data_IF_290608808728
#
_entry.id   IF_290608808728
#
_cell.length_a   1.000
_cell.length_b   1.000
_cell.length_c   1.000
_cell.angle_alpha   90.00
_cell.angle_beta   90.00
_cell.angle_gamma   90.00
#
_symmetry.space_group_name_H-M   'P 1'
#
loop_
_entity.id
_entity.type
_entity.pdbx_description
1 polymer ?
#
# COMPACT_ATOMS: atom_id res chain seq x y z
N UNK A 1 -16.98 5.23 68.67
CA UNK A 1 -18.37 5.86 68.29
C UNK A 1 -18.16 6.92 67.51
N UNK A 2 -18.72 6.64 66.50
CA UNK A 2 -18.90 7.21 64.93
C UNK A 2 -18.31 6.80 63.98
N UNK A 3 -19.14 6.28 62.92
CA UNK A 3 -19.08 6.52 61.46
C UNK A 3 -20.02 5.68 60.91
N UNK A 4 -21.05 6.38 60.52
CA UNK A 4 -21.87 6.58 59.60
C UNK A 4 -22.27 5.06 58.18
N UNK A 5 -23.68 4.98 59.08
CA UNK A 5 -24.59 4.23 57.50
C UNK A 5 -23.47 3.61 56.16
N UNK A 6 -24.04 2.22 56.26
CA UNK A 6 -23.83 1.24 54.83
C UNK A 6 -25.33 1.56 54.40
N UNK A 7 -25.97 2.17 53.28
CA UNK A 7 -27.06 2.05 52.30
C UNK A 7 -26.79 0.77 51.51
N UNK A 8 -27.80 0.07 51.29
CA UNK A 8 -27.78 -1.06 50.47
C UNK A 8 -28.62 -0.95 48.87
N UNK A 9 -28.09 -1.75 48.08
CA UNK A 9 -28.87 -2.31 47.31
C UNK A 9 -30.00 -2.01 46.33
N UNK A 10 -29.13 -2.09 45.05
CA UNK A 10 -30.05 -2.34 43.51
C UNK A 10 -31.71 -2.00 43.04
N UNK A 11 -31.45 -2.11 41.78
CA UNK A 11 -31.96 -0.51 41.25
C UNK A 11 -33.32 -0.84 40.26
N UNK A 12 -33.76 -0.05 40.16
CA UNK A 12 -34.84 0.35 39.70
C UNK A 12 -35.10 1.25 38.18
N UNK A 13 -35.33 -0.13 37.16
CA UNK A 13 -35.46 0.36 35.62
C UNK A 13 -36.42 1.05 35.78
N UNK A 14 -36.17 2.44 34.57
CA UNK A 14 -37.10 3.54 34.08
C UNK A 14 -36.50 3.19 32.33
N UNK A 15 -37.01 2.70 31.57
CA UNK A 15 -36.65 3.25 30.10
C UNK A 15 -37.26 4.13 29.80
N UNK A 16 -36.04 4.73 28.69
CA UNK A 16 -36.86 5.90 27.72
C UNK A 16 -35.77 5.60 26.75
N UNK A 17 -36.50 4.69 25.50
CA UNK A 17 -36.23 4.31 23.86
C UNK A 17 -35.74 6.01 23.10
N UNK A 18 -34.30 5.59 23.16
CA UNK A 18 -34.22 6.58 22.33
C UNK A 18 -33.13 5.94 21.00
N UNK A 19 -34.09 6.11 19.89
CA UNK A 19 -33.90 5.57 18.89
C UNK A 19 -32.41 5.63 18.11
N UNK A 20 -32.21 4.46 17.65
CA UNK A 20 -30.88 3.81 17.12
C UNK A 20 -30.82 4.45 16.20
N UNK A 21 -29.79 5.36 15.67
CA UNK A 21 -28.60 6.33 14.78
C UNK A 21 -28.34 5.08 14.39
N UNK A 22 -28.85 4.65 13.01
CA UNK A 22 -28.07 3.43 11.89
C UNK A 22 -27.16 4.47 11.57
N UNK A 23 -25.76 4.03 11.74
CA UNK A 23 -24.42 4.16 10.59
C UNK A 23 -24.67 4.57 9.42
N UNK A 24 -24.58 5.41 8.91
CA UNK A 24 -24.82 5.82 7.61
C UNK A 24 -23.76 5.78 7.11
N UNK A 25 -23.55 4.49 6.61
CA UNK A 25 -22.70 4.74 4.40
C UNK A 25 -22.12 6.03 4.18
N UNK A 26 -20.82 5.94 4.09
CA UNK A 26 -20.04 6.54 3.86
C UNK A 26 -20.81 6.12 2.20
N UNK A 27 -21.42 6.95 1.21
CA UNK A 27 -21.25 6.90 0.00
C UNK A 27 -21.00 7.98 -1.15
N UNK A 28 -20.18 8.07 -1.27
CA UNK A 28 -19.60 8.90 -2.37
C UNK A 28 -20.25 10.06 -2.90
N UNK A 29 -20.42 11.55 -2.70
CA UNK A 29 -21.23 12.27 -3.51
C UNK A 29 -21.63 12.39 -4.33
N UNK A 30 -22.45 12.40 -5.18
CA UNK A 30 -22.88 12.12 -6.57
C UNK A 30 -22.99 13.71 -6.97
N UNK A 31 -21.89 13.97 -7.87
CA UNK A 31 -21.71 14.91 -8.90
C UNK A 31 -22.77 14.92 -9.73
N UNK A 32 -23.18 16.68 -9.98
CA UNK A 32 -24.86 16.81 -9.97
C UNK A 32 -24.76 16.55 -11.45
N UNK A 33 -25.50 15.69 -12.05
CA UNK A 33 -26.05 15.71 -13.65
C UNK A 33 -26.60 16.91 -13.64
N UNK A 34 -26.26 17.73 -14.97
CA UNK A 34 -26.83 18.79 -15.65
C UNK A 34 -26.16 18.87 -17.23
N UNK A 35 -27.30 18.16 -17.93
CA UNK A 35 -27.18 18.27 -19.06
C UNK A 35 -27.89 19.73 -19.74
N UNK A 36 -26.86 20.14 -20.65
CA UNK A 36 -27.58 21.37 -22.19
C UNK A 36 -26.36 21.03 -22.49
N UNK A 37 -26.11 21.16 -23.76
CA UNK A 37 -25.07 21.17 -24.79
C UNK A 37 -24.62 22.62 -24.97
N UNK A 38 -23.43 23.40 -25.49
CA UNK A 38 -22.72 24.05 -25.42
C UNK A 38 -22.56 25.61 -24.43
N UNK A 39 -21.43 25.73 -24.38
CA UNK A 39 -20.25 26.41 -23.98
C UNK A 39 -21.09 27.90 -23.95
N UNK A 40 -21.19 28.26 -22.61
CA UNK A 40 -21.56 30.01 -22.65
C UNK A 40 -20.53 31.00 -21.74
N UNK A 41 -19.33 31.16 -22.89
CA UNK A 41 -18.19 31.84 -22.48
C UNK A 41 -18.56 33.02 -22.33
N UNK A 42 -18.64 33.01 -20.34
CA UNK A 42 -18.81 34.85 -19.71
C UNK A 42 -17.35 34.98 -19.67
N UNK A 43 -16.90 36.07 -20.61
CA UNK A 43 -15.80 36.85 -21.03
C UNK A 43 -16.03 37.74 -19.13
N UNK A 44 -15.40 37.51 -18.43
CA UNK A 44 -15.18 38.23 -17.14
C UNK A 44 -13.80 39.17 -17.43
N UNK A 45 -13.72 40.24 -17.96
CA UNK A 45 -12.98 41.56 -18.09
C UNK A 45 -12.24 41.42 -16.57
N UNK A 46 -10.77 41.01 -16.87
CA UNK A 46 -10.12 40.97 -15.63
C UNK A 46 -9.56 42.85 -15.59
N UNK A 47 -9.78 43.13 -14.88
CA UNK A 47 -9.30 44.35 -14.55
C UNK A 47 -7.56 44.41 -14.10
N UNK A 48 -7.22 44.94 -14.98
CA UNK A 48 -5.09 45.17 -14.69
C UNK A 48 -4.65 45.14 -13.11
N UNK A 49 -4.97 43.89 -12.13
CA UNK A 49 -4.18 44.17 -10.75
C UNK A 49 -3.03 43.03 -10.79
N UNK A 50 -1.70 43.66 -10.04
CA UNK A 50 -0.10 43.08 -10.22
C UNK A 50 -0.95 41.93 -9.04
N UNK A 51 -0.88 40.43 -10.23
CA UNK A 51 -1.66 39.04 -9.51
C UNK A 51 -1.38 37.86 -10.11
N UNK A 52 -0.67 37.15 -9.69
CA UNK A 52 -0.64 35.78 -9.41
C UNK A 52 -0.69 35.21 -11.09
N UNK A 53 0.22 34.43 -11.78
CA UNK A 53 0.44 33.69 -12.63
C UNK A 53 -0.35 32.44 -12.76
N UNK A 54 -1.50 32.20 -12.60
CA UNK A 54 -2.51 30.95 -13.20
C UNK A 54 -2.35 30.58 -14.28
N UNK A 55 -1.62 29.60 -14.05
CA UNK A 55 -0.84 28.57 -15.05
C UNK A 55 -1.61 27.46 -14.59
N UNK A 56 -3.11 28.08 -15.13
CA UNK A 56 -4.37 26.69 -15.20
C UNK A 56 -3.97 25.67 -16.06
N UNK A 57 -3.14 25.08 -15.16
CA UNK A 57 -3.23 23.41 -16.15
C UNK A 57 -4.90 22.66 -16.01
N UNK A 58 -4.89 22.82 -17.27
CA UNK A 58 -6.27 21.84 -18.35
C UNK A 58 -5.85 20.41 -17.47
N UNK A 59 -6.01 19.59 -16.83
CA UNK A 59 -5.46 18.22 -16.91
C UNK A 59 -6.70 17.32 -17.62
N UNK A 60 -6.95 16.87 -18.71
CA UNK A 60 -8.25 16.08 -19.37
C UNK A 60 -7.93 14.68 -19.16
N UNK A 61 -8.78 14.40 -18.56
CA UNK A 61 -8.31 12.67 -18.31
C UNK A 61 -9.73 12.15 -19.36
N UNK A 62 -9.00 11.31 -20.08
CA UNK A 62 -9.85 10.41 -21.00
C UNK A 62 -10.11 9.41 -20.54
N UNK A 63 -10.53 8.88 -20.07
CA UNK A 63 -11.18 7.62 -19.71
C UNK A 63 -11.85 6.43 -20.58
N UNK A 64 -11.30 5.49 -21.41
CA UNK A 64 -11.87 4.46 -22.13
C UNK A 64 -12.63 3.86 -21.25
N UNK A 65 -13.83 3.94 -21.63
CA UNK A 65 -14.99 2.61 -20.99
C UNK A 65 -15.22 1.16 -21.56
N UNK A 66 -14.22 1.25 -22.34
CA UNK A 66 -15.07 0.01 -23.45
C UNK A 66 -14.17 -1.29 -22.48
N UNK A 67 -14.77 -2.46 -22.71
CA UNK A 67 -14.26 -3.94 -21.84
C UNK A 67 -13.43 -4.51 -22.50
N UNK A 68 -12.84 -4.94 -22.20
CA UNK A 68 -12.35 -6.08 -23.22
C UNK A 68 -12.30 -7.20 -23.71
N UNK A 69 -12.20 -7.45 -24.73
CA UNK A 69 -12.72 -8.52 -25.97
C UNK A 69 -12.88 -9.70 -25.24
N UNK A 70 -13.85 -10.55 -25.77
CA UNK A 70 -14.28 -11.73 -25.02
C UNK A 70 -13.28 -13.10 -25.30
N UNK A 71 -12.56 -13.06 -25.88
CA UNK A 71 -11.40 -13.69 -25.92
C UNK A 71 -10.81 -13.80 -25.25
N UNK A 72 -10.06 -13.23 -24.43
CA UNK A 72 -8.83 -12.52 -23.65
C UNK A 72 -10.06 -13.14 -21.94
N UNK A 73 -9.55 -14.25 -21.75
CA UNK A 73 -9.98 -14.37 -20.17
C UNK A 73 -9.52 -13.29 -19.23
N UNK A 74 -10.49 -12.43 -18.12
CA UNK A 74 -9.85 -11.92 -17.15
C UNK A 74 -9.08 -12.50 -16.27
N UNK A 75 -8.89 -11.86 -15.48
CA UNK A 75 -7.56 -11.30 -14.40
C UNK A 75 -7.40 -10.17 -13.30
N UNK A 76 -7.36 -10.96 -12.29
CA UNK A 76 -7.12 -10.01 -10.62
C UNK A 76 -6.03 -9.10 -11.46
N UNK A 77 -6.12 -7.79 -11.05
CA UNK A 77 -5.07 -7.14 -11.16
C UNK A 77 -4.52 -7.12 -9.79
N UNK A 78 -3.26 -6.39 -9.52
CA UNK A 78 -2.35 -6.94 -8.61
C UNK A 78 -2.46 -5.55 -7.24
N UNK A 79 -3.70 -4.66 -7.22
CA UNK A 79 -4.36 -3.76 -6.32
C UNK A 79 -3.20 -3.38 -5.53
N UNK A 80 -1.97 -3.34 -5.39
CA UNK A 80 -1.01 -2.76 -4.61
C UNK A 80 -0.44 -1.45 -5.10
N UNK A 81 -0.26 -0.77 -3.84
CA UNK A 81 0.35 0.69 -3.99
C UNK A 81 1.96 1.16 -4.73
N UNK A 82 2.43 2.15 -4.52
CA UNK A 82 3.82 2.64 -4.94
C UNK A 82 4.94 1.60 -3.89
N UNK A 83 4.55 2.02 -2.81
CA UNK A 83 5.52 1.35 -1.51
C UNK A 83 5.39 0.28 -1.52
N UNK A 84 3.98 -0.76 -1.02
CA UNK A 84 4.13 -1.61 -0.71
C UNK A 84 4.24 -2.51 -1.66
N UNK A 85 4.30 -2.48 -3.43
CA UNK A 85 4.90 -2.95 -4.23
C UNK A 85 6.13 -2.88 -4.66
N UNK A 86 6.58 -1.51 -4.08
CA UNK A 86 8.49 -1.74 -3.70
C UNK A 86 9.12 -2.18 -2.80
N UNK A 87 8.52 -2.57 -1.52
CA UNK A 87 9.02 -3.33 -0.65
C UNK A 87 8.98 -4.70 -0.75
N UNK A 88 7.92 -5.23 -1.22
CA UNK A 88 7.61 -6.56 -1.95
C UNK A 88 8.44 -7.12 -3.28
N UNK A 89 8.93 -5.77 -3.73
CA UNK A 89 9.97 -5.99 -5.47
C UNK A 89 11.06 -7.25 -5.39
N UNK A 90 11.41 -7.26 -4.24
CA UNK A 90 12.81 -8.41 -4.37
C UNK A 90 11.94 -9.76 -4.24
N UNK A 91 11.10 -9.80 -3.24
CA UNK A 91 10.29 -11.19 -2.97
C UNK A 91 9.53 -11.67 -4.33
N UNK A 92 8.84 -10.64 -5.27
CA UNK A 92 8.10 -10.99 -6.16
C UNK A 92 9.00 -11.46 -7.30
N UNK A 93 10.59 -11.01 -7.47
CA UNK A 93 11.72 -11.06 -8.00
C UNK A 93 12.20 -12.64 -8.02
N UNK A 94 12.19 -13.04 -6.50
CA UNK A 94 12.85 -14.01 -6.08
C UNK A 94 11.59 -15.48 -6.59
N UNK A 95 10.77 -15.40 -6.18
CA UNK A 95 9.63 -16.35 -6.47
C UNK A 95 9.15 -16.30 -8.05
N UNK A 96 9.32 -14.98 -8.72
CA UNK A 96 8.35 -14.76 -10.41
C UNK A 96 9.08 -14.69 -11.02
N UNK A 97 10.31 -15.30 -10.75
CA UNK A 97 12.21 -15.02 -11.81
C UNK A 97 11.67 -15.48 -13.31
N UNK A 98 10.94 -17.15 -13.35
CA UNK A 98 10.69 -17.78 -14.54
C UNK A 98 9.96 -17.12 -15.23
N UNK A 99 8.92 -16.76 -14.35
CA UNK A 99 7.50 -16.22 -15.11
C UNK A 99 8.07 -14.91 -15.76
N UNK A 100 8.86 -13.78 -15.19
CA UNK A 100 9.11 -12.69 -15.91
C UNK A 100 9.76 -12.75 -16.85
N UNK A 101 11.24 -13.78 -16.63
CA UNK A 101 12.21 -13.80 -17.57
C UNK A 101 11.33 -14.57 -18.92
N UNK A 102 10.27 -15.50 -19.13
CA UNK A 102 9.53 -15.74 -20.09
C UNK A 102 8.64 -14.72 -20.81
N UNK A 103 8.31 -13.88 -19.70
CA UNK A 103 7.35 -13.22 -20.66
C UNK A 103 8.32 -11.99 -20.93
N UNK A 104 9.89 -12.03 -20.40
CA UNK A 104 9.91 -10.42 -21.36
C UNK A 104 11.24 -11.04 -22.66
N UNK A 105 11.37 -12.73 -22.60
CA UNK A 105 11.84 -13.10 -23.73
C UNK A 105 10.44 -13.46 -24.91
N UNK A 106 9.56 -13.47 -24.36
CA UNK A 106 8.08 -13.63 -25.40
C UNK A 106 8.20 -11.97 -26.52
N UNK A 107 8.69 -11.24 -25.39
CA UNK A 107 8.24 -9.40 -25.88
C UNK A 107 9.36 -9.41 -26.81
N UNK A 108 10.74 -10.11 -26.87
CA UNK A 108 11.95 -9.58 -27.31
C UNK A 108 11.62 -10.16 -28.69
N UNK A 109 10.93 -11.78 -28.70
CA UNK A 109 10.78 -12.48 -29.99
C UNK A 109 9.93 -12.06 -31.03
N UNK A 110 8.81 -11.36 -30.15
CA UNK A 110 7.96 -10.94 -31.23
C UNK A 110 7.80 -9.16 -31.30
N UNK A 111 9.12 -8.75 -31.46
CA UNK A 111 9.37 -6.84 -31.18
C UNK A 111 8.38 -6.52 -30.45
N UNK A 112 8.18 -6.75 -29.12
CA UNK A 112 7.37 -6.01 -28.50
C UNK A 112 5.79 -6.28 -28.51
N UNK A 113 5.32 -7.66 -29.08
CA UNK A 113 4.53 -8.21 -29.50
C UNK A 113 3.31 -7.75 -27.60
N UNK A 114 2.53 -7.53 -27.61
CA UNK A 114 1.76 -7.13 -26.67
C UNK A 114 0.33 -7.85 -26.53
N UNK A 115 -0.07 -8.51 -27.83
CA UNK A 115 -1.48 -9.53 -28.03
C UNK A 115 -1.02 -10.72 -27.62
N UNK A 116 0.46 -11.36 -27.85
CA UNK A 116 0.59 -12.23 -28.42
C UNK A 116 1.30 -13.19 -26.60
N UNK A 117 1.94 -12.05 -26.05
CA UNK A 117 2.03 -12.46 -24.70
C UNK A 117 1.36 -12.54 -23.54
N UNK A 118 0.16 -12.16 -23.86
CA UNK A 118 -0.77 -11.66 -22.66
C UNK A 118 -1.04 -13.08 -21.96
N UNK A 119 -0.88 -14.57 -22.16
CA UNK A 119 -0.62 -15.44 -21.73
C UNK A 119 0.34 -15.39 -20.52
N UNK A 120 1.52 -14.68 -20.91
CA UNK A 120 3.00 -15.24 -19.84
C UNK A 120 2.18 -13.92 -19.16
N UNK A 121 1.88 -12.55 -19.50
CA UNK A 121 1.43 -11.77 -18.45
C UNK A 121 0.52 -11.99 -17.90
N UNK A 122 -0.59 -12.85 -18.05
CA UNK A 122 -1.52 -13.24 -16.68
C UNK A 122 -0.93 -14.19 -15.62
N UNK A 123 0.12 -15.05 -15.70
CA UNK A 123 1.00 -15.68 -15.41
C UNK A 123 1.81 -15.21 -14.40
N UNK A 124 2.60 -13.78 -14.88
CA UNK A 124 3.26 -12.76 -14.05
C UNK A 124 2.77 -11.97 -12.84
N UNK A 125 1.10 -11.44 -13.42
CA UNK A 125 0.20 -10.70 -12.22
C UNK A 125 -0.25 -12.08 -11.74
N UNK A 126 -0.96 -13.21 -11.50
CA UNK A 126 -1.12 -14.24 -10.59
C UNK A 126 0.28 -14.67 -9.22
N UNK A 127 1.44 -14.84 -10.16
CA UNK A 127 2.41 -15.16 -9.57
C UNK A 127 2.69 -14.18 -8.23
N UNK A 128 2.58 -12.97 -8.71
CA UNK A 128 2.50 -11.52 -7.58
C UNK A 128 1.31 -11.64 -6.78
N UNK A 129 0.33 -11.09 -7.91
CA UNK A 129 -0.93 -11.58 -6.42
C UNK A 129 -0.64 -13.33 -4.81
N UNK A 130 0.22 -13.51 -5.40
CA UNK A 130 -0.01 -15.13 -4.41
C UNK A 130 1.05 -14.36 -3.41
N UNK A 131 2.39 -14.02 -4.15
CA UNK A 131 3.24 -13.26 -3.09
C UNK A 131 2.71 -12.27 -2.05
N UNK A 132 2.11 -11.21 -2.71
CA UNK A 132 1.61 -10.08 -1.64
C UNK A 132 0.39 -10.73 -0.84
N UNK A 133 -0.49 -11.72 -1.16
CA UNK A 133 -1.64 -12.59 -0.20
C UNK A 133 -0.82 -13.36 0.67
N UNK A 134 0.39 -13.76 0.47
CA UNK A 134 1.12 -14.83 1.30
C UNK A 134 1.93 -13.90 2.63
N UNK A 135 2.24 -12.86 2.13
CA UNK A 135 2.97 -11.65 3.25
C UNK A 135 1.74 -11.03 4.00
N UNK A 136 0.72 -10.45 2.88
CA UNK A 136 -0.34 -10.27 4.03
C UNK A 136 -0.64 -11.18 5.02
N UNK A 137 -0.66 -12.37 4.13
CA UNK A 137 -1.66 -13.45 5.88
C UNK A 137 -0.21 -13.66 6.63
N UNK A 138 1.10 -13.79 6.72
CA UNK A 138 2.47 -14.11 7.79
C UNK A 138 2.86 -13.58 7.75
N UNK A 139 3.06 -11.77 7.36
CA UNK A 139 4.08 -10.99 7.79
C UNK A 139 3.49 -9.63 7.76
N UNK A 140 2.07 -9.25 7.72
CA UNK A 140 1.48 -7.87 7.61
C UNK A 140 2.21 -6.80 8.12
N UNK A 141 2.34 -7.08 9.72
CA UNK A 141 2.46 -6.23 10.56
C UNK A 141 4.00 -5.49 10.30
N UNK A 142 4.97 -6.50 9.78
CA UNK A 142 6.17 -6.11 9.62
C UNK A 142 6.35 -5.82 8.55
N UNK A 143 5.82 -5.55 7.66
CA UNK A 143 5.21 -5.64 6.17
C UNK A 143 4.96 -3.71 6.13
N UNK A 144 4.01 -3.81 6.80
CA UNK A 144 3.23 -2.57 7.00
C UNK A 144 4.73 -1.40 7.47
N UNK A 145 4.72 -1.79 8.10
CA UNK A 145 6.25 -1.09 9.24
C UNK A 145 7.45 -0.61 8.12
N UNK A 146 7.20 -1.29 7.39
CA UNK A 146 8.74 -1.03 6.10
C UNK A 146 7.66 -0.30 5.22
N UNK A 147 6.69 -0.46 4.84
CA UNK A 147 6.34 0.60 3.64
C UNK A 147 5.48 1.63 4.40
N UNK A 148 5.69 1.77 5.39
CA UNK A 148 5.04 3.38 5.98
C UNK A 148 6.14 4.11 6.41
N UNK A 149 7.49 3.80 6.48
CA UNK A 149 8.79 4.51 6.34
C UNK A 149 9.07 4.78 5.10
N UNK A 150 8.94 3.44 3.90
CA UNK A 150 9.31 4.33 2.46
C UNK A 150 8.01 5.37 1.56
N UNK A 151 7.07 5.25 2.41
CA UNK A 151 6.45 6.47 2.11
C UNK A 151 6.88 8.18 2.12
N UNK A 152 7.19 8.04 3.78
CA UNK A 152 7.98 9.35 4.46
C UNK A 152 9.20 9.24 3.80
N UNK A 153 10.39 8.60 3.86
CA UNK A 153 11.40 8.89 3.05
C UNK A 153 11.54 8.86 1.46
N UNK A 154 10.28 9.11 0.57
CA UNK A 154 10.56 9.32 -1.04
C UNK A 154 10.96 8.17 -1.71
N UNK A 155 10.40 7.36 -1.26
CA UNK A 155 10.86 5.40 -1.80
C UNK A 155 12.28 4.80 -1.62
N UNK A 156 13.01 6.04 -0.92
CA UNK A 156 14.51 5.36 -0.50
C UNK A 156 14.59 4.41 0.54
N UNK A 157 14.92 3.11 -0.25
CA UNK A 157 15.39 1.82 0.33
C UNK A 157 16.56 2.31 1.26
N UNK A 158 17.08 2.99 0.95
CA UNK A 158 18.86 3.31 2.31
C UNK A 158 18.19 3.74 3.42
N UNK A 159 17.53 4.46 3.64
CA UNK A 159 16.63 5.46 4.75
C UNK A 159 15.78 4.25 5.38
N UNK A 160 15.06 2.78 4.96
CA UNK A 160 14.29 2.14 5.97
C UNK A 160 14.99 0.89 5.78
N UNK A 161 15.75 1.09 6.72
CA UNK A 161 16.97 -0.85 6.93
C UNK A 161 16.70 -0.86 8.17
N UNK A 162 16.13 -0.11 9.02
CA UNK A 162 15.87 -1.23 10.69
C UNK A 162 14.92 -2.31 10.36
N UNK A 163 13.85 -1.40 9.75
CA UNK A 163 12.62 -1.69 9.27
C UNK A 163 12.32 -2.91 8.25
N UNK A 164 13.31 -2.64 7.18
CA UNK A 164 13.69 -3.70 6.44
C UNK A 164 14.29 -4.94 6.64
N UNK A 165 14.81 -4.86 8.06
CA UNK A 165 15.50 -6.15 8.15
C UNK A 165 14.41 -6.82 9.07
N UNK A 166 13.67 -6.50 9.67
CA UNK A 166 12.56 -7.00 10.58
C UNK A 166 11.77 -7.84 9.62
N UNK A 167 11.37 -7.35 8.44
CA UNK A 167 10.82 -7.26 7.52
C UNK A 167 11.28 -8.47 6.76
N UNK A 168 12.11 -8.58 6.40
CA UNK A 168 13.12 -10.01 5.59
C UNK A 168 13.28 -10.98 6.27
N UNK A 169 13.45 -10.78 7.74
CA UNK A 169 13.53 -12.15 9.01
C UNK A 169 12.30 -12.63 9.02
N UNK A 170 11.00 -11.59 8.79
CA UNK A 170 9.90 -12.40 9.25
C UNK A 170 9.52 -13.37 7.63
N UNK A 171 9.55 -12.66 6.47
CA UNK A 171 10.06 -14.06 5.01
C UNK A 171 10.38 -14.36 5.01
N UNK A 172 11.87 -14.63 5.56
CA UNK A 172 12.43 -15.65 5.64
C UNK A 172 12.28 -17.18 6.36
N UNK A 173 11.50 -16.19 7.68
CA UNK A 173 11.61 -17.54 8.73
C UNK A 173 9.95 -17.95 7.93
N UNK A 174 9.01 -17.69 7.56
CA UNK A 174 7.77 -18.22 7.24
C UNK A 174 7.74 -18.64 5.57
N UNK A 175 8.28 -17.75 4.67
CA UNK A 175 8.32 -18.11 3.52
C UNK A 175 9.53 -18.62 3.06
N UNK A 176 10.71 -18.65 3.47
CA UNK A 176 11.70 -19.22 2.81
C UNK A 176 12.73 -17.97 1.41
N UNK A 177 11.87 -16.86 1.20
CA UNK A 177 12.57 -16.18 0.22
C UNK A 177 13.32 -15.48 1.02
N UNK A 178 14.61 -15.46 0.21
CA UNK A 178 15.32 -14.13 1.19
C UNK A 178 15.82 -13.21 -0.24
N UNK A 179 16.46 -12.07 0.24
CA UNK A 179 16.36 -10.49 -0.69
C UNK A 179 18.10 -10.66 -0.84
N UNK A 180 18.18 -11.30 -2.06
CA UNK A 180 19.64 -11.47 -2.86
C UNK A 180 19.55 -10.37 -4.07
N UNK A 181 20.71 -9.37 -4.06
CA UNK A 181 20.76 -8.53 -5.56
C UNK A 181 21.83 -9.00 -6.14
N UNK A 182 21.62 -9.67 -7.42
CA UNK A 182 21.92 -9.78 -8.44
C UNK A 182 23.23 -9.11 -8.95
N UNK A 183 24.54 -9.93 -9.43
CA UNK A 183 25.87 -9.17 -9.67
C UNK A 183 26.39 -8.46 -8.34
N UNK A 184 26.26 -8.24 -7.29
CA UNK A 184 26.43 -7.60 -6.62
C UNK A 184 27.86 -8.43 -5.43
N UNK A 185 28.99 -7.75 -5.29
CA UNK A 185 30.28 -8.88 -4.72
C UNK A 185 29.28 -8.04 -3.16
N UNK A 186 28.85 -7.43 -2.34
CA UNK A 186 28.73 -6.92 -1.13
C UNK A 186 26.81 -7.00 -1.41
N UNK A 187 26.16 -7.52 -0.27
CA UNK A 187 24.89 -6.65 -0.22
C UNK A 187 24.86 -5.59 0.44
N UNK A 188 24.51 -4.75 0.09
CA UNK A 188 24.33 -2.90 0.49
C UNK A 188 23.16 -3.23 1.60
N UNK A 189 22.34 -4.17 1.73
CA UNK A 189 20.91 -3.95 2.57
C UNK A 189 21.57 -4.74 4.08
N UNK A 190 22.53 -5.45 3.90
CA UNK A 190 23.27 -5.96 5.29
C UNK A 190 24.25 -5.20 5.90
N UNK A 191 24.73 -4.29 5.38
CA UNK A 191 25.99 -3.61 5.87
C UNK A 191 25.33 -2.26 7.09
N UNK A 192 25.99 -2.99 8.25
CA UNK A 192 25.29 -1.58 9.78
C UNK A 192 26.23 -0.62 9.39
N UNK A 193 27.31 -0.45 9.23
CA UNK A 193 28.06 1.31 8.81
C UNK A 193 27.95 1.86 7.72
N UNK A 194 26.84 2.73 7.45
CA UNK A 194 26.28 3.36 6.27
C UNK A 194 26.38 4.76 6.33
N UNK A 195 26.99 5.07 5.10
CA UNK A 195 27.34 6.75 5.44
C UNK A 195 25.85 7.22 4.86
N UNK A 196 25.38 6.77 4.29
CA UNK A 196 23.46 7.39 3.75
C UNK A 196 22.64 6.66 5.67
N UNK A 197 22.11 7.41 6.51
CA UNK A 197 21.14 7.04 6.80
C UNK A 197 20.09 7.72 6.94
N UNK A 198 18.80 7.54 6.23
CA UNK A 198 17.44 8.51 6.25
C UNK A 198 17.33 9.05 7.81
N UNK A 199 16.47 10.16 8.14
CA UNK A 199 15.78 10.73 8.98
C UNK A 199 15.77 10.65 10.39
N UNK A 200 16.24 8.94 10.13
CA UNK A 200 16.34 8.43 12.02
C UNK A 200 14.90 7.85 12.49
N UNK A 201 13.71 8.41 11.94
CA UNK A 201 12.40 7.65 11.81
C UNK A 201 12.10 6.19 12.03
N UNK A 202 12.72 5.37 10.78
CA UNK A 202 13.01 4.05 10.69
C UNK A 202 13.66 3.21 12.07
N UNK A 203 14.35 3.92 12.62
CA UNK A 203 15.00 3.00 13.56
C UNK A 203 14.80 3.52 15.41
N UNK A 204 13.56 4.65 15.37
CA UNK A 204 12.36 4.67 16.57
C UNK A 204 11.31 3.47 15.82
N UNK A 205 11.21 3.75 14.75
CA UNK A 205 10.22 2.62 14.36
C UNK A 205 10.19 1.01 14.70
N UNK A 206 11.46 1.20 14.15
CA UNK A 206 11.93 -0.63 14.36
C UNK A 206 11.76 -0.55 16.12
N UNK A 207 12.30 0.42 16.75
CA UNK A 207 12.52 -0.18 18.09
C UNK A 207 11.15 0.00 18.92
N UNK A 208 10.47 0.78 18.18
CA UNK A 208 8.94 0.76 19.47
C UNK A 208 8.18 -0.65 18.97
N UNK A 209 8.28 -1.21 17.50
CA UNK A 209 7.93 -1.96 17.06
C UNK A 209 8.46 -3.89 17.75
N UNK A 210 9.41 -3.70 17.51
CA UNK A 210 10.64 -4.22 18.94
C UNK A 210 10.04 -4.82 20.10
N UNK A 211 9.71 -3.72 20.86
CA UNK A 211 8.99 -3.40 21.97
C UNK A 211 7.52 -4.12 22.07
N UNK A 212 7.06 -3.53 21.35
CA UNK A 212 5.39 -4.29 21.43
C UNK A 212 5.34 -5.35 20.94
N UNK A 213 6.34 -6.17 19.98
CA UNK A 213 6.81 -8.15 19.69
C UNK A 213 6.90 -8.71 21.77
N UNK A 214 8.23 -7.58 21.75
CA UNK A 214 8.50 -8.12 23.29
C UNK A 214 7.46 -8.57 24.27
N UNK A 215 6.90 -7.25 24.33
CA UNK A 215 5.30 -7.16 25.46
C UNK A 215 4.18 -7.97 25.12
N UNK A 216 3.55 -8.61 23.97
CA UNK A 216 2.69 -9.19 23.66
C UNK A 216 3.86 -11.14 23.53
N UNK A 217 5.18 -11.20 23.67
CA UNK A 217 5.17 -12.25 23.90
C UNK A 217 5.51 -12.96 25.82
N UNK A 218 5.85 -11.77 26.38
CA UNK A 218 5.70 -12.22 27.63
C UNK A 218 3.86 -12.33 28.32
N UNK A 219 3.65 -13.76 28.43
CA UNK A 219 2.61 -14.24 29.30
C UNK A 219 2.31 -13.47 29.90
N UNK A 220 0.74 -13.31 30.22
CA UNK A 220 0.36 -12.28 31.20
C UNK A 220 0.71 -13.74 32.69
N UNK A 221 1.56 -13.16 33.77
CA UNK A 221 1.29 -14.53 34.71
C UNK A 221 0.35 -14.30 35.57
#
# INVERSE_FOLDING_TARGET
MGTNQTATNTPAYFGRVVSVARLSKIRPEKRDSSPSWYPKSKFIHTKMGIGKWFTSYQNWENVDKNELPKDIPEVEEVGATSAPLLSASYFIGAKCKPYNDDFMLCKDEHNGGTVECLKEGRRVTRCAISVLNDINKYCFDEFKLHYECLEQENHQLGSCRATEQIFNKCVFDKMKLEKKVPGAEEQIHTKLDRIYSGTGYDKTAAAAFLESKKTAAEPSQ
#
